data_IF_973340051406
#
_entry.id   IF_973340051406
#
_cell.length_a   1.000
_cell.length_b   1.000
_cell.length_c   1.000
_cell.angle_alpha   90.00
_cell.angle_beta   90.00
_cell.angle_gamma   90.00
#
_symmetry.space_group_name_H-M   'P 1'
#
loop_
_entity.id
_entity.type
_entity.pdbx_description
1 polymer ?
#
# COMPACT_ATOMS: atom_id res chain seq x y z
N UNK A 1 54.37 -58.59 -49.32
CA UNK A 1 54.55 -58.89 -48.30
C UNK A 1 54.21 -57.76 -47.41
N UNK A 2 53.32 -57.38 -47.16
CA UNK A 2 52.41 -56.02 -46.50
C UNK A 2 53.38 -55.23 -45.13
N UNK A 3 53.52 -54.14 -45.46
CA UNK A 3 53.75 -53.31 -44.20
C UNK A 3 52.87 -52.29 -43.76
N UNK A 4 52.41 -52.00 -42.88
CA UNK A 4 52.15 -51.00 -41.85
C UNK A 4 50.80 -50.60 -41.95
N UNK A 5 50.08 -51.00 -40.79
CA UNK A 5 49.60 -49.69 -40.04
C UNK A 5 49.30 -48.44 -40.17
N UNK A 6 48.41 -47.47 -39.81
CA UNK A 6 47.44 -47.52 -38.58
C UNK A 6 46.97 -46.16 -38.36
N UNK A 7 44.95 -46.49 -37.79
CA UNK A 7 44.79 -45.25 -36.64
C UNK A 7 44.96 -43.67 -36.97
N UNK A 8 43.97 -42.84 -37.24
CA UNK A 8 42.26 -42.94 -36.43
C UNK A 8 41.85 -41.97 -36.66
N UNK A 9 40.51 -41.83 -36.62
CA UNK A 9 39.64 -40.72 -36.56
C UNK A 9 39.50 -39.60 -36.55
N UNK A 10 38.36 -38.60 -36.74
CA UNK A 10 37.27 -37.90 -36.13
C UNK A 10 36.62 -37.30 -37.05
N UNK A 11 35.50 -37.15 -36.49
CA UNK A 11 33.91 -36.12 -36.57
C UNK A 11 34.39 -35.25 -38.21
N UNK A 12 32.66 -35.31 -38.72
CA UNK A 12 31.77 -34.76 -39.81
C UNK A 12 31.11 -33.75 -38.54
N UNK A 13 32.05 -32.00 -38.83
CA UNK A 13 31.23 -30.91 -38.38
C UNK A 13 30.74 -29.96 -40.09
N UNK A 14 29.60 -30.05 -39.93
CA UNK A 14 28.55 -29.04 -40.70
C UNK A 14 28.87 -27.88 -41.00
N UNK A 15 29.13 -27.35 -42.22
CA UNK A 15 29.33 -25.78 -42.85
C UNK A 15 28.91 -24.76 -41.81
N UNK A 16 29.48 -24.08 -41.44
CA UNK A 16 28.90 -22.82 -41.20
C UNK A 16 29.03 -21.49 -42.66
N UNK A 17 28.55 -20.93 -43.14
CA UNK A 17 28.32 -20.19 -44.41
C UNK A 17 28.76 -18.50 -43.38
N UNK A 18 30.01 -18.60 -44.21
CA UNK A 18 30.76 -17.10 -43.92
C UNK A 18 29.69 -15.95 -44.97
N UNK A 19 29.64 -15.21 -44.59
CA UNK A 19 29.27 -13.43 -45.30
C UNK A 19 30.47 -12.65 -45.07
N UNK A 20 31.13 -12.76 -46.12
CA UNK A 20 32.28 -11.65 -46.19
C UNK A 20 32.01 -10.34 -45.78
N UNK A 21 33.52 -10.11 -45.04
CA UNK A 21 34.41 -8.55 -45.16
C UNK A 21 33.32 -7.34 -45.18
N UNK A 22 33.47 -6.14 -44.16
CA UNK A 22 34.14 -4.81 -45.21
C UNK A 22 35.05 -4.41 -44.29
N UNK A 23 36.07 -4.09 -44.96
CA UNK A 23 37.12 -3.84 -44.59
C UNK A 23 37.09 -2.23 -44.40
N UNK A 24 37.44 -1.58 -43.07
CA UNK A 24 37.22 -0.16 -42.64
C UNK A 24 38.09 -0.34 -41.30
N UNK A 25 39.78 -0.54 -41.50
CA UNK A 25 40.25 0.17 -40.65
C UNK A 25 40.49 2.08 -40.27
N UNK A 26 39.40 1.92 -38.83
CA UNK A 26 39.62 3.42 -38.78
C UNK A 26 39.55 2.87 -36.63
N UNK A 27 40.89 3.42 -36.07
CA UNK A 27 40.36 3.25 -34.99
C UNK A 27 39.80 4.26 -34.37
N UNK A 28 38.33 4.35 -34.21
CA UNK A 28 37.43 5.09 -33.66
C UNK A 28 37.04 4.28 -32.21
N UNK A 29 37.03 4.96 -31.35
CA UNK A 29 36.12 4.47 -29.80
C UNK A 29 34.50 4.34 -30.97
N UNK A 30 34.11 3.47 -31.42
CA UNK A 30 32.77 2.98 -31.30
C UNK A 30 32.49 2.33 -29.96
N UNK A 31 32.41 3.44 -28.86
CA UNK A 31 31.36 3.06 -27.63
C UNK A 31 30.43 3.11 -28.23
N UNK A 32 29.43 2.28 -28.07
CA UNK A 32 28.01 2.48 -29.02
C UNK A 32 27.41 3.50 -27.76
N UNK A 33 26.48 4.39 -27.82
CA UNK A 33 25.54 5.00 -27.16
C UNK A 33 25.60 4.81 -25.58
N UNK A 34 26.30 6.03 -24.97
CA UNK A 34 26.07 5.55 -24.00
C UNK A 34 24.83 5.17 -22.95
N UNK A 35 24.88 3.94 -21.92
CA UNK A 35 23.57 3.09 -21.79
C UNK A 35 23.47 4.35 -20.76
N UNK A 36 21.58 4.56 -21.56
CA UNK A 36 20.44 5.14 -20.89
C UNK A 36 21.24 5.24 -19.20
N UNK A 37 21.05 6.73 -18.58
CA UNK A 37 21.53 6.91 -17.05
C UNK A 37 20.22 5.97 -16.44
N UNK A 38 20.50 5.27 -15.47
CA UNK A 38 19.81 4.23 -14.32
C UNK A 38 18.58 5.29 -14.16
N UNK A 39 17.56 4.61 -14.27
CA UNK A 39 15.96 5.66 -14.11
C UNK A 39 15.91 5.73 -12.52
N UNK A 40 16.34 4.47 -11.64
CA UNK A 40 16.25 4.62 -10.19
C UNK A 40 17.49 4.68 -9.42
N UNK A 41 17.74 4.58 -8.28
CA UNK A 41 18.89 4.31 -7.41
C UNK A 41 18.02 4.59 -6.18
N UNK A 42 19.18 4.90 -4.95
CA UNK A 42 18.77 4.50 -3.98
C UNK A 42 18.29 5.90 -3.60
N UNK A 43 18.65 7.15 -3.97
CA UNK A 43 18.26 8.61 -3.92
C UNK A 43 17.02 8.46 -4.25
N UNK A 44 16.15 7.69 -5.37
CA UNK A 44 14.90 7.44 -5.80
C UNK A 44 13.61 7.32 -4.63
N UNK A 45 14.16 6.53 -3.52
CA UNK A 45 13.67 6.55 -2.43
C UNK A 45 14.09 7.54 -1.58
N UNK A 46 13.92 8.17 -0.89
CA UNK A 46 14.18 9.24 -0.26
C UNK A 46 12.80 10.07 0.27
N UNK A 47 12.97 10.51 1.96
CA UNK A 47 11.73 10.65 2.47
C UNK A 47 10.90 10.04 3.31
N UNK A 48 10.04 9.87 4.06
CA UNK A 48 9.27 9.76 4.69
C UNK A 48 7.80 8.69 3.73
N UNK A 49 7.78 7.61 3.74
CA UNK A 49 6.48 6.83 3.05
C UNK A 49 5.26 6.23 4.26
N UNK A 50 4.28 6.66 3.50
CA UNK A 50 3.01 5.59 4.25
C UNK A 50 3.15 4.18 3.97
N UNK A 51 2.87 3.22 4.50
CA UNK A 51 2.29 1.88 3.28
C UNK A 51 1.34 1.04 4.17
N UNK A 52 0.80 0.55 3.63
CA UNK A 52 0.02 -0.56 3.88
C UNK A 52 0.05 -1.78 3.30
N UNK A 53 0.00 -3.15 3.90
CA UNK A 53 -0.10 -4.41 3.30
C UNK A 53 -1.14 -5.47 4.07
N UNK A 54 -1.53 -6.26 3.62
CA UNK A 54 -2.21 -7.51 3.95
C UNK A 54 -1.51 -8.67 3.56
N UNK A 55 -2.13 -9.76 4.21
CA UNK A 55 -2.29 -10.86 3.73
C UNK A 55 -2.02 -12.37 4.77
N UNK A 56 -1.90 -12.84 4.17
CA UNK A 56 -1.85 -14.24 5.08
C UNK A 56 -0.56 -15.00 5.96
N UNK A 57 -0.57 -15.01 7.12
CA UNK A 57 0.54 -15.80 7.81
C UNK A 57 0.21 -17.03 8.49
N UNK A 58 1.43 -17.70 9.39
CA UNK A 58 0.94 -18.84 9.77
C UNK A 58 1.00 -19.14 11.19
N UNK A 59 -0.07 -18.98 11.96
CA UNK A 59 -0.50 -19.02 13.16
C UNK A 59 -0.77 -20.57 13.81
N UNK A 60 -0.24 -21.05 14.91
CA UNK A 60 -0.19 -22.48 15.61
C UNK A 60 -0.19 -23.23 13.80
N UNK A 61 0.52 -23.32 12.90
CA UNK A 61 0.59 -24.12 11.85
C UNK A 61 -1.36 -24.22 10.60
N UNK A 62 -1.85 -22.81 11.18
CA UNK A 62 -2.94 -22.74 10.18
C UNK A 62 -3.03 -21.27 9.63
N UNK A 63 -3.29 -21.12 8.13
CA UNK A 63 -3.54 -20.02 7.97
C UNK A 63 -4.18 -18.66 8.58
N UNK A 64 -3.59 -17.62 9.12
CA UNK A 64 -4.66 -16.29 9.64
C UNK A 64 -3.98 -15.33 8.46
N UNK A 65 -5.41 -14.27 8.52
CA UNK A 65 -5.15 -12.94 8.18
C UNK A 65 -4.39 -12.11 9.21
N UNK A 66 -3.74 -11.11 8.09
CA UNK A 66 -3.36 -9.65 8.65
C UNK A 66 -2.69 -9.04 8.14
N UNK A 67 -2.84 -7.67 9.11
CA UNK A 67 -2.92 -6.55 8.06
C UNK A 67 -1.50 -5.80 9.01
N UNK A 68 -0.97 -4.87 8.06
CA UNK A 68 -0.02 -4.02 8.71
C UNK A 68 0.27 -2.47 7.86
N UNK A 69 -0.40 -1.70 8.75
CA UNK A 69 0.08 -0.40 8.02
C UNK A 69 0.96 0.49 8.67
N UNK A 70 1.73 1.74 8.26
CA UNK A 70 3.08 2.31 9.15
C UNK A 70 3.50 3.41 8.00
N UNK A 71 4.46 3.63 8.72
CA UNK A 71 5.81 4.94 8.10
C UNK A 71 6.86 4.33 7.97
N UNK A 72 7.45 4.89 7.10
CA UNK A 72 8.90 4.22 7.25
C UNK A 72 10.00 5.56 6.75
N UNK A 73 10.78 6.07 6.99
CA UNK A 73 11.75 7.28 6.53
C UNK A 73 13.22 6.34 6.01
N UNK A 74 12.75 6.97 4.42
CA UNK A 74 14.39 6.32 3.81
C UNK A 74 15.07 7.70 3.64
N UNK A 75 16.22 7.12 3.52
CA UNK A 75 17.37 8.60 3.75
C UNK A 75 17.81 8.96 2.06
N UNK A 76 17.90 8.47 1.45
CA UNK A 76 18.08 8.48 -0.26
C UNK A 76 19.45 7.87 -0.58
N UNK A 77 19.82 7.15 0.71
CA UNK A 77 21.71 6.52 0.76
C UNK A 77 21.23 5.22 1.19
N UNK A 78 20.26 4.73 1.32
CA UNK A 78 20.24 3.13 1.50
C UNK A 78 19.83 2.55 3.00
N UNK A 79 19.43 3.31 3.79
CA UNK A 79 19.12 3.33 4.97
C UNK A 79 17.80 3.80 5.36
N UNK A 80 17.01 3.43 6.02
CA UNK A 80 15.78 3.38 7.27
C UNK A 80 16.08 3.92 8.61
N UNK A 81 15.65 5.46 8.45
CA UNK A 81 16.17 6.03 9.89
C UNK A 81 15.31 6.36 11.25
N UNK A 82 14.19 6.05 10.21
CA UNK A 82 12.96 6.12 11.50
C UNK A 82 11.92 5.44 10.88
N UNK A 83 10.64 5.23 11.85
CA UNK A 83 8.90 4.61 11.19
C UNK A 83 8.24 4.22 12.23
N UNK A 84 7.37 3.58 12.19
CA UNK A 84 6.09 2.89 12.60
C UNK A 84 5.43 1.88 11.94
N UNK A 85 4.72 1.01 12.62
CA UNK A 85 3.57 0.74 12.18
C UNK A 85 2.62 -0.32 13.14
N UNK A 86 1.62 -0.28 12.94
CA UNK A 86 0.37 -0.39 13.12
C UNK A 86 0.18 -2.11 12.72
N UNK A 87 0.41 -3.07 13.21
CA UNK A 87 -0.19 -4.23 12.95
C UNK A 87 -1.22 -5.29 13.63
N UNK A 88 -1.87 -5.87 13.00
CA UNK A 88 -3.33 -6.69 13.39
C UNK A 88 -2.68 -8.20 12.58
N UNK A 89 -2.43 -9.02 13.94
CA UNK A 89 -1.48 -10.25 13.72
C UNK A 89 -2.04 -10.88 14.74
N UNK A 90 -1.78 -12.55 14.51
CA UNK A 90 -3.13 -13.37 15.44
C UNK A 90 -2.47 -13.59 16.59
N UNK A 91 -1.19 -12.62 16.91
CA UNK A 91 -0.98 -12.72 18.54
C UNK A 91 -1.60 -11.48 19.10
N UNK A 92 -2.61 -10.45 18.01
CA UNK A 92 -3.05 -9.85 18.43
C UNK A 92 -2.87 -8.14 17.42
N UNK A 93 -3.18 -7.15 18.22
CA UNK A 93 -3.03 -5.90 17.71
C UNK A 93 -1.57 -5.04 18.29
N UNK A 94 -0.86 -4.42 17.82
CA UNK A 94 -0.13 -3.51 18.44
C UNK A 94 0.56 -2.20 17.50
N UNK A 95 1.60 -1.44 18.41
CA UNK A 95 2.22 -0.27 16.86
C UNK A 95 3.86 -1.06 17.75
N UNK A 96 4.40 -1.05 16.86
CA UNK A 96 5.56 -1.40 16.81
C UNK A 96 6.92 -0.29 15.98
N UNK A 97 7.80 0.13 16.74
CA UNK A 97 8.37 1.37 15.93
C UNK A 97 9.96 0.81 15.51
N UNK A 98 9.89 1.31 13.96
CA UNK A 98 11.17 0.45 13.49
C UNK A 98 12.77 1.23 13.86
N UNK A 99 13.74 0.38 14.84
CA UNK A 99 14.64 0.86 14.88
C UNK A 99 15.98 0.75 14.24
N UNK A 100 15.91 0.36 12.66
CA UNK A 100 16.39 0.29 11.68
C UNK A 100 15.68 -0.58 10.55
N UNK A 101 16.86 -0.37 9.45
CA UNK A 101 16.77 -0.78 7.78
C UNK A 101 17.06 -0.54 6.95
N UNK A 102 17.38 -1.52 6.12
CA UNK A 102 18.27 -1.34 5.25
C UNK A 102 17.21 -1.42 3.35
N UNK A 103 17.81 -1.13 2.26
CA UNK A 103 17.03 -0.75 1.20
C UNK A 103 18.30 -1.16 -0.07
N UNK A 104 17.72 -1.35 -0.95
CA UNK A 104 18.79 -1.07 -2.69
C UNK A 104 17.50 -1.13 -3.86
N UNK A 105 17.61 -0.21 -4.63
CA UNK A 105 17.00 0.42 -6.03
C UNK A 105 17.99 0.18 -6.64
N UNK A 106 17.49 -0.85 -7.97
CA UNK A 106 18.08 -0.86 -8.73
C UNK A 106 17.52 -0.19 -9.82
N UNK A 107 18.38 0.10 -11.15
CA UNK A 107 17.86 0.56 -12.49
C UNK A 107 16.79 0.47 -12.84
N UNK A 108 16.18 -0.55 -13.12
CA UNK A 108 14.72 -0.66 -13.25
C UNK A 108 13.86 -0.27 -12.17
N UNK A 109 13.96 0.03 -10.83
CA UNK A 109 13.35 0.40 -9.95
C UNK A 109 12.67 -1.08 -9.02
N UNK A 110 13.16 -2.14 -9.38
CA UNK A 110 13.07 -3.16 -8.27
C UNK A 110 14.20 -2.67 -6.98
N UNK A 111 13.75 -3.84 -6.31
CA UNK A 111 14.40 -2.98 -5.00
C UNK A 111 14.37 -4.29 -3.65
N UNK A 112 15.36 -4.34 -2.83
CA UNK A 112 14.87 -5.14 -1.49
C UNK A 112 14.90 -3.99 -0.68
N UNK A 113 14.08 -4.11 0.55
CA UNK A 113 13.49 -3.36 1.99
C UNK A 113 13.34 -4.45 2.77
N UNK A 114 14.88 -4.28 4.10
CA UNK A 114 14.23 -4.65 4.95
C UNK A 114 13.81 -3.78 6.58
N UNK A 115 12.85 -3.58 7.24
CA UNK A 115 12.88 -3.25 8.46
C UNK A 115 12.87 -3.79 9.71
N UNK A 116 13.20 -2.84 10.78
CA UNK A 116 13.92 -3.90 11.66
C UNK A 116 12.51 -2.89 12.91
N UNK A 117 12.19 -4.03 13.77
CA UNK A 117 11.41 -3.40 15.11
C UNK A 117 11.69 -4.41 16.17
N UNK A 118 11.37 -4.07 17.43
CA UNK A 118 11.65 -5.06 18.89
C UNK A 118 10.88 -6.65 18.34
N UNK A 119 10.49 -6.92 17.15
CA UNK A 119 9.67 -8.25 16.69
C UNK A 119 10.75 -9.01 16.04
N UNK A 120 11.72 -8.37 15.35
CA UNK A 120 12.97 -8.99 14.59
C UNK A 120 12.83 -8.21 13.15
N UNK A 121 13.45 -8.52 11.78
CA UNK A 121 13.84 -7.84 10.80
C UNK A 121 12.70 -8.58 9.73
N UNK A 122 11.73 -8.06 9.16
CA UNK A 122 10.77 -8.54 8.06
C UNK A 122 11.54 -8.03 7.06
N UNK A 123 11.56 -8.28 5.64
CA UNK A 123 12.22 -8.39 4.86
C UNK A 123 11.64 -8.60 3.27
N UNK A 124 11.63 -8.09 2.15
CA UNK A 124 10.24 -7.28 1.39
C UNK A 124 11.17 -7.32 -0.08
N UNK A 125 10.63 -7.19 -0.95
CA UNK A 125 10.54 -6.98 -2.25
C UNK A 125 9.97 -5.99 -3.06
N UNK A 126 10.47 -4.46 -3.57
CA UNK A 126 9.90 -3.43 -3.47
C UNK A 126 10.06 -3.17 -4.81
N UNK A 127 9.11 -2.51 -5.70
CA UNK A 127 9.25 -2.09 -6.94
C UNK A 127 8.62 -0.47 -7.23
N UNK A 128 9.23 0.42 -7.77
CA UNK A 128 9.12 1.92 -7.57
C UNK A 128 8.36 2.32 -9.17
N UNK A 129 7.59 2.58 -8.93
CA UNK A 129 6.42 2.88 -9.85
C UNK A 129 7.10 4.96 -10.30
N UNK A 130 7.63 5.27 -8.92
CA UNK A 130 7.88 6.59 -8.80
C UNK A 130 8.57 7.01 -7.90
N UNK A 131 9.27 7.91 -7.50
CA UNK A 131 9.94 8.19 -6.45
C UNK A 131 8.94 8.85 -5.51
N UNK A 132 7.57 8.85 -5.63
CA UNK A 132 6.22 8.92 -4.64
C UNK A 132 5.74 7.97 -4.45
N UNK A 133 5.83 6.44 -5.15
CA UNK A 133 4.84 5.52 -5.15
C UNK A 133 5.62 4.10 -5.49
N UNK A 134 5.33 2.99 -4.98
CA UNK A 134 5.76 1.31 -5.35
C UNK A 134 4.90 0.62 -4.88
N UNK A 135 4.92 -0.57 -5.00
CA UNK A 135 4.47 -1.90 -4.44
C UNK A 135 5.26 -2.43 -3.75
N UNK A 136 5.18 -3.02 -3.00
CA UNK A 136 6.24 -3.97 -1.92
C UNK A 136 5.28 -5.44 -1.50
N UNK A 137 6.06 -6.36 -1.46
CA UNK A 137 5.81 -7.93 -0.98
C UNK A 137 6.52 -8.66 -0.23
N UNK A 138 6.18 -9.09 0.86
CA UNK A 138 7.23 -9.68 2.01
C UNK A 138 7.53 -11.06 1.41
N UNK A 139 8.42 -11.18 1.59
CA UNK A 139 9.39 -12.43 1.18
C UNK A 139 9.85 -12.97 2.36
N UNK A 140 9.25 -13.02 3.39
CA UNK A 140 9.59 -14.50 4.30
C UNK A 140 9.45 -15.48 4.06
N UNK A 141 9.54 -16.54 4.81
CA UNK A 141 8.95 -17.97 4.00
C UNK A 141 7.83 -18.33 4.41
N UNK A 142 7.41 -17.92 5.68
CA UNK A 142 5.91 -18.29 6.19
C UNK A 142 4.70 -17.35 6.10
N UNK A 143 5.27 -16.28 5.09
CA UNK A 143 4.08 -15.60 4.99
C UNK A 143 3.92 -14.72 3.64
N UNK A 144 2.60 -14.75 3.11
CA UNK A 144 2.32 -14.09 1.76
C UNK A 144 1.88 -12.78 2.24
N UNK A 145 1.91 -11.84 1.74
CA UNK A 145 1.76 -10.59 1.43
C UNK A 145 2.05 -9.71 0.92
N UNK A 146 1.06 -8.44 0.27
CA UNK A 146 1.87 -7.42 -0.30
C UNK A 146 1.05 -6.28 -0.32
N UNK A 147 1.20 -5.10 -0.89
CA UNK A 147 0.68 -3.91 -0.09
C UNK A 147 1.65 -3.26 -1.16
N UNK A 148 1.22 -1.49 -0.72
CA UNK A 148 1.73 -0.08 -1.85
C UNK A 148 2.22 0.53 -0.88
N UNK A 149 3.20 1.41 -0.90
CA UNK A 149 3.76 2.40 -0.52
C UNK A 149 4.04 4.12 -1.32
N UNK A 150 3.75 5.40 -0.27
CA UNK A 150 3.49 6.49 -1.44
C UNK A 150 4.24 7.16 0.22
N UNK A 151 4.85 8.65 -0.53
CA UNK A 151 5.63 9.64 -0.25
C UNK A 151 4.49 10.09 0.84
N UNK A 152 4.75 10.82 1.60
CA UNK A 152 4.18 11.54 2.20
C UNK A 152 4.64 12.74 2.65
N UNK A 153 4.21 13.89 2.91
CA UNK A 153 4.66 15.49 3.08
C UNK A 153 4.22 15.66 4.13
N UNK A 154 4.64 15.31 5.58
CA UNK A 154 4.14 16.13 6.89
C UNK A 154 3.99 17.23 6.93
N UNK A 155 4.70 18.26 6.17
CA UNK A 155 4.18 19.35 6.72
C UNK A 155 3.03 19.81 5.94
N UNK A 156 2.35 19.45 5.29
CA UNK A 156 0.87 19.18 4.75
C UNK A 156 -0.31 19.27 5.58
N UNK A 157 -0.20 18.12 6.61
CA UNK A 157 -1.43 17.36 7.69
C UNK A 157 -0.77 18.71 8.72
N UNK A 158 -1.94 19.28 8.70
CA UNK A 158 -2.72 20.51 9.88
C UNK A 158 -4.28 19.97 10.10
N UNK A 159 -4.48 20.22 11.21
CA UNK A 159 -5.30 20.26 11.83
C UNK A 159 -6.56 21.28 10.99
N UNK A 160 -5.82 22.55 10.83
CA UNK A 160 -7.01 23.73 9.79
C UNK A 160 -7.58 23.20 8.20
N UNK A 161 -6.50 22.10 7.89
CA UNK A 161 -6.35 21.17 6.55
C UNK A 161 -7.73 20.24 6.29
N UNK A 162 -7.90 19.77 7.23
CA UNK A 162 -9.50 18.76 7.67
C UNK A 162 -10.71 19.97 8.62
N UNK A 163 -10.75 20.86 8.36
CA UNK A 163 -12.11 21.68 8.86
C UNK A 163 -12.90 21.30 7.70
N UNK A 164 -14.19 21.17 8.22
CA UNK A 164 -15.57 21.09 7.83
C UNK A 164 -16.65 19.67 7.50
N UNK A 165 -17.49 19.33 6.88
CA UNK A 165 -18.13 18.41 6.38
C UNK A 165 -17.72 17.14 5.91
N UNK A 166 -17.64 15.99 6.84
CA UNK A 166 -17.61 14.86 6.01
C UNK A 166 -18.51 13.94 6.27
N UNK A 167 -18.77 12.98 4.80
CA UNK A 167 -20.03 11.76 5.25
C UNK A 167 -19.06 10.93 5.50
N UNK A 168 -19.26 9.61 5.96
CA UNK A 168 -18.38 8.66 6.28
C UNK A 168 -19.58 7.04 6.08
N UNK A 169 -19.36 5.69 5.77
CA UNK A 169 -19.96 5.16 5.93
C UNK A 169 -19.09 3.66 6.59
N UNK A 170 -19.89 2.81 7.51
CA UNK A 170 -18.93 1.74 8.15
C UNK A 170 -19.85 0.50 7.58
N UNK A 171 -19.02 -0.90 7.74
CA UNK A 171 -19.83 -1.53 7.70
C UNK A 171 -18.97 -2.87 8.17
N UNK A 172 -19.92 -3.36 9.22
CA UNK A 172 -19.14 -4.64 10.02
C UNK A 172 -19.98 -5.78 10.52
N UNK A 173 -19.73 -6.15 12.16
CA UNK A 173 -20.38 -6.82 12.40
C UNK A 173 -20.42 -6.44 13.88
N UNK A 174 -21.86 -6.92 15.00
CA UNK A 174 -21.85 -6.72 15.98
C UNK A 174 -21.81 -7.97 16.83
N UNK A 175 -21.17 -8.42 17.67
CA UNK A 175 -20.82 -9.77 18.30
C UNK A 175 -21.88 -9.39 19.56
N UNK A 176 -23.20 -9.89 19.87
CA UNK A 176 -23.43 -10.04 20.83
C UNK A 176 -23.97 -11.46 21.41
N UNK A 177 -23.24 -11.83 22.47
CA UNK A 177 -22.87 -13.39 22.73
C UNK A 177 -22.40 -14.17 21.77
N UNK A 178 -23.11 -14.84 21.32
CA UNK A 178 -22.60 -16.13 20.01
C UNK A 178 -23.38 -15.25 19.06
N UNK A 179 -24.15 -14.41 18.60
CA UNK A 179 -24.79 -13.75 17.93
C UNK A 179 -23.75 -12.76 17.32
N UNK A 180 -23.81 -13.14 15.29
CA UNK A 180 -23.06 -12.09 14.60
C UNK A 180 -23.81 -11.66 13.63
N UNK A 181 -24.00 -10.13 14.04
CA UNK A 181 -24.88 -9.06 13.62
C UNK A 181 -24.69 -8.23 12.40
N UNK A 182 -24.67 -8.26 11.20
CA UNK A 182 -24.07 -7.44 10.61
C UNK A 182 -24.44 -6.11 11.08
N UNK A 183 -23.65 -5.06 10.68
CA UNK A 183 -24.03 -3.98 10.95
C UNK A 183 -23.53 -2.70 9.27
N UNK A 184 -24.16 -1.90 9.18
CA UNK A 184 -24.11 -0.51 7.81
C UNK A 184 -24.26 0.53 8.98
N UNK A 185 -23.56 1.38 9.11
CA UNK A 185 -23.74 2.89 9.54
C UNK A 185 -23.40 3.44 8.55
N UNK A 186 -23.73 4.99 8.55
CA UNK A 186 -23.85 6.08 7.40
C UNK A 186 -24.03 7.24 8.16
N UNK A 187 -23.17 8.29 8.28
CA UNK A 187 -22.95 9.49 8.67
C UNK A 187 -22.47 10.23 8.46
N UNK A 188 -22.49 12.05 9.22
CA UNK A 188 -21.97 12.73 8.85
C UNK A 188 -21.15 13.33 9.87
N UNK A 189 -20.35 13.95 9.64
CA UNK A 189 -19.48 14.49 10.93
C UNK A 189 -18.71 16.12 10.44
N UNK A 190 -18.72 17.08 11.78
CA UNK A 190 -18.06 18.17 11.27
C UNK A 190 -16.91 18.28 12.18
N UNK A 191 -15.41 18.43 11.18
CA UNK A 191 -14.46 18.84 11.78
C UNK A 191 -13.67 20.70 11.89
N UNK A 192 -13.31 20.86 13.52
CA UNK A 192 -13.39 22.49 13.25
C UNK A 192 -11.96 22.80 12.93
N UNK A 193 -11.25 22.04 12.28
CA UNK A 193 -10.15 22.61 12.30
C UNK A 193 -9.19 22.88 13.13
N UNK A 194 -8.77 22.48 14.70
CA UNK A 194 -8.22 22.62 15.50
C UNK A 194 -8.28 21.34 16.36
N UNK A 195 -8.88 20.17 15.82
CA UNK A 195 -8.08 18.91 16.05
C UNK A 195 -9.68 18.12 16.96
N UNK A 196 -10.88 19.06 16.87
CA UNK A 196 -11.73 18.46 17.63
C UNK A 196 -12.92 18.31 16.17
N UNK A 197 -14.33 16.98 17.09
CA UNK A 197 -15.35 16.87 15.51
C UNK A 197 -16.32 17.75 16.49
N UNK A 198 -16.97 18.73 15.83
CA UNK A 198 -18.01 19.38 16.89
C UNK A 198 -19.69 19.52 16.77
N UNK A 199 -19.74 18.66 15.15
CA UNK A 199 -20.85 18.03 15.09
C UNK A 199 -20.84 16.79 14.65
N UNK A 200 -21.73 15.62 14.72
CA UNK A 200 -22.17 14.80 14.03
C UNK A 200 -23.44 14.08 14.19
N UNK A 201 -24.32 12.73 12.96
CA UNK A 201 -25.10 12.63 13.15
C UNK A 201 -24.53 10.94 12.26
N UNK A 202 -24.98 9.78 12.60
CA UNK A 202 -25.27 8.75 12.04
C UNK A 202 -26.55 7.76 12.04
N UNK A 203 -26.59 7.22 11.01
CA UNK A 203 -27.76 6.14 10.99
C UNK A 203 -26.97 5.25 11.25
N UNK A 204 -27.88 4.16 11.81
CA UNK A 204 -27.40 2.70 11.99
C UNK A 204 -28.24 1.61 11.66
N UNK A 205 -27.72 0.38 11.02
CA UNK A 205 -28.78 -0.70 10.94
C UNK A 205 -27.69 -2.37 10.95
N UNK A 206 -28.53 -2.62 12.67
CA UNK A 206 -28.04 -4.04 13.20
C UNK A 206 -28.77 -4.96 12.27
N UNK A 207 -28.89 -5.69 12.00
CA UNK A 207 -29.79 -7.35 12.00
C UNK A 207 -31.04 -7.07 11.13
N UNK A 208 -31.17 -5.49 10.37
CA UNK A 208 -32.02 -5.38 9.28
C UNK A 208 -33.04 -4.09 10.34
N UNK A 209 -32.49 -4.31 11.70
CA UNK A 209 -33.04 -2.86 12.41
C UNK A 209 -32.79 -2.02 12.18
N UNK A 210 -33.20 -0.89 11.60
CA UNK A 210 -32.34 0.84 11.64
C UNK A 210 -33.19 1.36 13.23
N UNK A 211 -32.11 2.06 13.76
CA UNK A 211 -31.98 2.63 14.37
C UNK A 211 -31.54 4.60 14.38
N UNK A 212 -32.58 5.30 14.46
CA UNK A 212 -32.83 6.57 14.11
C UNK A 212 -32.24 7.54 14.82
N UNK A 213 -31.12 8.24 14.62
CA UNK A 213 -30.83 10.05 14.77
C UNK A 213 -30.18 10.04 16.45
N UNK A 214 -29.43 9.99 16.59
CA UNK A 214 -28.31 10.00 17.54
C UNK A 214 -28.38 11.69 17.47
N UNK A 215 -28.55 12.37 17.79
CA UNK A 215 -27.85 13.74 18.65
C UNK A 215 -27.56 13.77 19.47
N UNK A 216 -25.99 13.77 19.36
CA UNK A 216 -25.48 14.38 20.62
C UNK A 216 -25.90 15.07 21.52
N UNK A 217 -26.80 14.24 22.66
CA UNK A 217 -26.21 15.11 24.29
C UNK A 217 -26.42 14.43 25.26
N UNK A 218 -24.98 14.23 25.87
CA UNK A 218 -24.74 13.63 27.01
C UNK A 218 -24.79 11.94 26.80
N UNK A 219 -22.93 11.59 26.62
CA UNK A 219 -23.10 9.80 26.57
C UNK A 219 -23.37 9.60 27.18
N UNK A 220 -24.34 8.40 27.70
CA UNK A 220 -25.09 7.57 28.95
C UNK A 220 -24.53 6.11 28.09
N UNK A 221 -23.69 5.57 29.18
CA UNK A 221 -23.36 4.13 29.44
C UNK A 221 -24.47 3.08 29.04
N UNK A 222 -23.88 2.20 27.92
CA UNK A 222 -24.48 0.76 27.60
C UNK A 222 -23.74 0.00 27.71
N UNK A 223 -23.31 -0.87 28.24
CA UNK A 223 -21.99 -1.80 27.83
C UNK A 223 -21.01 -1.81 27.79
N UNK A 224 -19.83 -2.27 28.94
CA UNK A 224 -18.57 -2.61 28.68
C UNK A 224 -17.93 -3.13 27.29
N UNK A 225 -17.55 -2.48 26.20
CA UNK A 225 -16.32 -3.10 26.06
C UNK A 225 -15.33 -1.51 24.94
N UNK A 226 -13.96 -1.73 25.53
CA UNK A 226 -13.24 -0.76 25.30
C UNK A 226 -12.36 -0.35 23.98
N UNK A 227 -12.36 0.71 23.32
CA UNK A 227 -11.25 1.47 22.59
C UNK A 227 -12.52 1.26 20.80
N UNK A 228 -12.80 2.54 20.29
CA UNK A 228 -12.57 3.20 19.32
C UNK A 228 -11.50 4.00 18.81
N UNK A 229 -10.39 4.08 18.06
CA UNK A 229 -9.78 4.67 18.07
C UNK A 229 -9.83 4.81 16.38
N UNK A 230 -10.41 5.64 16.06
CA UNK A 230 -10.99 6.56 14.78
C UNK A 230 -9.59 7.36 14.14
N UNK A 231 -8.46 6.72 13.55
CA UNK A 231 -7.89 7.44 12.65
C UNK A 231 -8.05 7.79 10.86
N UNK A 232 -8.77 8.70 10.35
CA UNK A 232 -9.09 8.67 9.44
C UNK A 232 -8.17 9.27 8.34
N UNK A 233 -7.72 8.62 7.44
CA UNK A 233 -6.94 8.75 6.04
C UNK A 233 -7.60 9.83 4.59
N UNK A 234 -6.43 10.77 4.74
CA UNK A 234 -7.09 11.81 4.04
C UNK A 234 -6.91 11.36 2.35
N UNK A 235 -7.74 12.21 1.19
CA UNK A 235 -7.98 12.63 0.13
C UNK A 235 -9.28 12.75 -0.41
N UNK A 236 -9.58 13.98 -0.95
CA UNK A 236 -8.93 15.42 -1.95
C UNK A 236 -9.72 16.10 -2.20
N UNK A 237 -9.98 17.29 -2.42
CA UNK A 237 -10.39 19.00 -2.30
C UNK A 237 -11.07 19.34 -3.68
N UNK A 238 -12.10 20.32 -3.73
CA UNK A 238 -12.48 21.29 -4.16
C UNK A 238 -13.73 21.76 -4.69
N UNK A 239 -14.43 22.83 -4.41
CA UNK A 239 -15.80 23.45 -4.40
C UNK A 239 -15.89 24.25 -5.39
N UNK A 240 -17.65 24.32 -5.63
CA UNK A 240 -18.32 25.55 -6.14
C UNK A 240 -19.77 25.44 -5.90
N UNK A 241 -20.22 26.44 -5.15
CA UNK A 241 -21.46 26.46 -3.90
C UNK A 241 -22.37 26.88 -5.11
N UNK A 242 -23.73 26.48 -5.33
CA UNK A 242 -25.18 27.34 -5.65
C UNK A 242 -25.98 26.55 -4.60
N UNK A 243 -27.39 27.15 -4.41
CA UNK A 243 -28.09 26.58 -3.48
C UNK A 243 -29.25 25.73 -4.03
N UNK A 244 -30.17 24.80 -2.64
CA UNK A 244 -31.13 24.32 -2.66
C UNK A 244 -32.54 24.47 -3.78
N UNK A 245 -32.90 23.82 -4.09
CA UNK A 245 -34.50 23.80 -4.09
C UNK A 245 -35.00 22.29 -4.51
N UNK A 246 -36.31 22.03 -3.73
CA UNK A 246 -36.61 20.59 -3.17
C UNK A 246 -37.52 19.51 -4.26
N UNK A 247 -37.68 18.20 -3.64
CA UNK A 247 -38.19 17.40 -3.70
C UNK A 247 -38.90 16.94 -5.03
N UNK A 248 -39.69 15.81 -5.55
CA UNK A 248 -39.88 14.37 -4.36
C UNK A 248 -39.69 13.05 -5.46
N UNK A 249 -39.54 11.90 -5.13
CA UNK A 249 -39.95 10.79 -5.37
C UNK A 249 -39.13 10.02 -6.51
N UNK A 250 -39.26 8.45 -6.30
CA UNK A 250 -38.74 7.89 -7.75
C UNK A 250 -38.04 6.39 -7.70
N UNK A 251 -38.73 5.32 -7.13
CA UNK A 251 -37.84 3.96 -7.47
C UNK A 251 -37.10 3.89 -9.10
N UNK A 252 -36.04 3.16 -8.87
CA UNK A 252 -35.90 2.24 -10.20
C UNK A 252 -34.15 1.61 -10.35
N UNK A 253 -34.13 0.59 -9.25
CA UNK A 253 -32.40 0.26 -10.01
C UNK A 253 -32.04 -1.08 -11.04
N UNK A 254 -32.00 -0.52 -12.39
CA UNK A 254 -31.44 -1.56 -12.80
C UNK A 254 -30.08 -0.97 -13.67
N UNK A 255 -28.81 -1.52 -13.10
CA UNK A 255 -27.61 -1.37 -14.16
C UNK A 255 -26.84 -0.25 -14.31
N UNK A 256 -25.53 -0.81 -13.49
CA UNK A 256 -24.25 -0.22 -13.51
C UNK A 256 -23.70 1.44 -14.19
N UNK A 257 -22.58 1.14 -14.16
CA UNK A 257 -21.46 2.67 -14.43
C UNK A 257 -21.61 4.05 -13.63
N UNK A 258 -20.88 4.24 -12.52
CA UNK A 258 -20.55 5.36 -12.41
C UNK A 258 -19.78 6.24 -13.21
N UNK A 259 -20.06 6.92 -14.08
CA UNK A 259 -19.39 8.11 -14.63
C UNK A 259 -19.33 9.16 -13.79
N UNK A 260 -18.18 9.74 -13.71
CA UNK A 260 -17.69 10.42 -12.55
C UNK A 260 -18.15 12.19 -13.35
N UNK A 261 -19.56 13.18 -13.51
CA UNK A 261 -19.67 14.08 -13.44
C UNK A 261 -19.15 15.02 -12.58
N UNK A 262 -18.23 15.90 -12.80
CA UNK A 262 -18.02 17.20 -11.16
C UNK A 262 -19.41 17.83 -11.56
N UNK A 263 -19.64 18.61 -10.42
CA UNK A 263 -20.03 19.48 -10.21
C UNK A 263 -19.76 20.73 -9.28
#
# INVERSE_FOLDING_TARGET
MNARTGSTVSRVSMVLALFAAACGGGGGNNGGPPPPPPKFTNASLSGQYAFSMSGTELCAGQGSLFARIGTFTADGHGNITNGLEDVNVCTGVGILQFTGGRYSIDADGRGSLSLTNSSGTTNYSISLVSSAQGAVAQTDATVTASGSFQRQNPGTFSNAAIAGGYVFDFKGVEVVGTTVDPVSIIGRLDADGAGGIVNGLYDSNIAGNGHERRRHGVWTRYGEYRRAEFRLLCRGRHPHQVPWDGFPFGIGGRGVRATEHRV
#
